data_IF_544648146779
#
_entry.id   IF_544648146779
#
_cell.length_a   1.000
_cell.length_b   1.000
_cell.length_c   1.000
_cell.angle_alpha   90.00
_cell.angle_beta   90.00
_cell.angle_gamma   90.00
#
_symmetry.space_group_name_H-M   'P 1'
#
loop_
_entity.id
_entity.type
_entity.pdbx_description
1 polymer ?
#
# COMPACT_ATOMS: atom_id res chain seq x y z
N UNK A 1 -18.78 7.78 41.49
CA UNK A 1 -17.70 6.90 40.67
C UNK A 1 -18.48 6.57 39.71
N UNK A 2 -19.51 7.22 39.31
CA UNK A 2 -20.93 6.44 37.62
C UNK A 2 -20.42 7.31 36.56
N UNK A 3 -19.25 8.04 37.03
CA UNK A 3 -18.64 9.03 35.22
C UNK A 3 -17.69 8.37 34.31
N UNK A 4 -16.72 7.20 35.28
CA UNK A 4 -15.93 6.17 34.79
C UNK A 4 -16.17 5.35 33.67
N UNK A 5 -17.71 4.75 33.72
CA UNK A 5 -18.34 4.00 32.83
C UNK A 5 -18.96 4.09 31.50
N UNK A 6 -18.80 5.66 31.33
CA UNK A 6 -19.20 6.42 30.01
C UNK A 6 -18.25 6.62 28.44
N UNK A 7 -16.79 6.01 29.08
CA UNK A 7 -15.89 6.19 28.10
C UNK A 7 -15.64 4.68 27.71
N UNK A 8 -16.26 3.65 27.84
CA UNK A 8 -15.95 2.37 27.86
C UNK A 8 -16.30 1.84 26.01
N UNK A 9 -17.19 2.44 25.43
CA UNK A 9 -17.95 1.91 24.11
C UNK A 9 -17.24 2.67 22.83
N UNK A 10 -16.15 3.73 22.89
CA UNK A 10 -16.44 4.60 21.49
C UNK A 10 -14.79 3.01 20.60
N UNK A 11 -15.91 2.93 19.56
CA UNK A 11 -15.29 2.48 18.82
C UNK A 11 -14.12 3.11 17.84
N UNK A 12 -13.31 2.61 16.83
CA UNK A 12 -12.27 3.18 15.83
C UNK A 12 -13.37 4.46 15.41
N UNK A 13 -12.44 5.94 15.21
CA UNK A 13 -12.92 6.58 14.23
C UNK A 13 -13.69 6.03 12.52
N UNK A 14 -14.15 6.73 12.05
CA UNK A 14 -14.95 6.44 10.87
C UNK A 14 -13.43 6.31 9.99
N UNK A 15 -12.54 7.13 10.01
CA UNK A 15 -11.53 7.66 8.70
C UNK A 15 -10.68 6.08 9.52
N UNK A 16 -10.10 5.86 10.74
CA UNK A 16 -9.15 4.65 10.83
C UNK A 16 -10.29 3.44 10.45
N UNK A 17 -11.29 2.71 10.75
CA UNK A 17 -11.56 2.22 9.70
C UNK A 17 -11.63 2.24 8.66
N UNK A 18 -12.08 3.39 7.98
CA UNK A 18 -11.82 2.98 6.26
C UNK A 18 -10.68 2.87 6.04
N UNK A 19 -9.74 3.64 6.54
CA UNK A 19 -8.35 3.53 6.24
C UNK A 19 -7.84 1.88 5.94
N UNK A 20 -8.48 1.08 7.08
CA UNK A 20 -7.85 -0.22 7.14
C UNK A 20 -8.48 -1.03 5.81
N UNK A 21 -9.83 -0.94 5.65
CA UNK A 21 -10.49 -1.44 4.78
C UNK A 21 -9.34 -0.92 3.25
N UNK A 22 -8.93 0.47 3.36
CA UNK A 22 -8.27 0.91 2.15
C UNK A 22 -7.15 0.37 1.78
N UNK A 23 -6.22 -0.23 3.00
CA UNK A 23 -5.23 -1.02 2.77
C UNK A 23 -5.44 -2.24 2.30
N UNK A 24 -6.38 -3.13 3.02
CA UNK A 24 -6.38 -4.41 2.91
C UNK A 24 -7.29 -4.39 1.26
N UNK A 25 -7.94 -3.18 0.76
CA UNK A 25 -7.89 -3.75 -0.78
C UNK A 25 -7.21 -3.29 -1.53
N UNK A 26 -6.37 -2.17 -1.00
CA UNK A 26 -4.03 -1.95 -1.66
C UNK A 26 -3.83 -3.52 -1.48
N UNK A 27 -3.53 -4.01 -0.52
CA UNK A 27 -3.17 -5.59 -0.43
C UNK A 27 -3.52 -6.81 -1.55
N UNK A 28 -5.04 -6.65 -1.57
CA UNK A 28 -5.31 -7.34 -2.44
C UNK A 28 -4.60 -6.82 -4.13
N UNK A 29 -4.83 -5.68 -4.57
CA UNK A 29 -4.51 -4.87 -5.38
C UNK A 29 -3.26 -5.25 -5.68
N UNK A 30 -2.34 -5.20 -4.96
CA UNK A 30 -0.50 -5.56 -4.67
C UNK A 30 -0.46 -6.98 -4.97
N UNK A 31 -1.42 -7.62 -4.75
CA UNK A 31 -1.43 -9.47 -5.52
C UNK A 31 -1.52 -9.55 -6.60
N UNK A 32 -2.68 -8.80 -6.95
CA UNK A 32 -3.46 -9.06 -8.26
C UNK A 32 -2.31 -9.22 -9.60
N UNK A 33 -1.54 -7.88 -9.71
CA UNK A 33 -0.38 -7.58 -10.48
C UNK A 33 0.64 -9.06 -10.66
N UNK A 34 1.33 -8.78 -9.70
CA UNK A 34 2.32 -10.42 -9.66
C UNK A 34 1.20 -11.59 -10.35
N UNK A 35 0.43 -11.83 -9.61
CA UNK A 35 -0.92 -13.53 -9.84
C UNK A 35 -0.95 -13.19 -11.36
N UNK A 36 -1.38 -11.65 -12.40
CA UNK A 36 -1.32 -11.50 -13.27
C UNK A 36 0.06 -11.96 -14.19
N UNK A 37 1.20 -11.39 -13.90
CA UNK A 37 2.52 -12.08 -14.20
C UNK A 37 2.85 -13.38 -14.21
N UNK A 38 2.14 -14.19 -13.72
CA UNK A 38 2.24 -15.55 -13.28
C UNK A 38 1.35 -16.36 -14.52
N UNK A 39 0.03 -15.77 -14.25
CA UNK A 39 -1.01 -16.51 -15.31
C UNK A 39 -0.70 -16.14 -16.80
N UNK A 40 -0.27 -14.90 -16.63
CA UNK A 40 -0.07 -14.15 -18.16
C UNK A 40 1.17 -13.80 -18.66
N UNK A 41 2.26 -15.31 -18.80
CA UNK A 41 3.61 -14.92 -19.28
C UNK A 41 4.06 -14.08 -20.38
N UNK A 42 2.60 -14.40 -20.90
CA UNK A 42 3.16 -14.00 -22.41
C UNK A 42 2.80 -12.28 -22.48
N UNK A 43 2.22 -11.71 -21.52
CA UNK A 43 2.19 -10.13 -21.32
C UNK A 43 3.56 -9.48 -20.80
N UNK A 44 3.96 -10.76 -19.92
CA UNK A 44 5.25 -9.89 -19.29
C UNK A 44 6.45 -10.02 -19.99
N UNK A 45 6.35 -11.27 -21.04
CA UNK A 45 7.55 -11.34 -21.88
C UNK A 45 7.01 -9.90 -22.95
N UNK A 46 6.44 -9.64 -23.58
CA UNK A 46 5.99 -8.96 -24.33
C UNK A 46 6.43 -7.08 -23.62
N UNK A 47 6.46 -7.21 -22.47
CA UNK A 47 6.96 -5.73 -21.59
C UNK A 47 8.19 -5.76 -21.73
N UNK A 48 8.74 -7.10 -21.21
CA UNK A 48 10.33 -7.42 -21.13
C UNK A 48 11.28 -7.12 -22.85
N UNK A 49 10.51 -7.39 -23.93
CA UNK A 49 10.71 -7.22 -25.13
C UNK A 49 11.14 -5.47 -25.41
N UNK A 50 9.57 -5.14 -24.96
CA UNK A 50 9.56 -3.60 -25.56
C UNK A 50 10.46 -2.80 -25.00
N UNK A 51 11.16 -2.79 -23.57
CA UNK A 51 11.85 -2.21 -22.77
C UNK A 51 13.15 -2.66 -22.69
N UNK A 52 13.52 -3.35 -23.66
CA UNK A 52 15.05 -3.98 -23.40
C UNK A 52 15.73 -4.13 -25.06
N UNK A 53 16.78 -4.28 -24.90
CA UNK A 53 17.31 -4.74 -26.28
C UNK A 53 17.58 -6.08 -26.88
N UNK A 54 17.40 -6.28 -28.15
CA UNK A 54 17.10 -7.73 -28.39
C UNK A 54 17.99 -8.88 -27.77
N UNK A 55 17.38 -10.11 -27.48
CA UNK A 55 17.64 -11.29 -26.76
C UNK A 55 17.48 -12.06 -27.65
N UNK A 56 18.67 -13.38 -27.07
CA UNK A 56 18.40 -14.72 -27.43
C UNK A 56 16.98 -15.19 -26.37
N UNK A 57 16.12 -16.37 -27.60
CA UNK A 57 14.95 -17.07 -26.42
C UNK A 57 15.68 -17.43 -24.91
N UNK A 58 16.43 -17.64 -25.00
CA UNK A 58 16.93 -18.30 -23.35
C UNK A 58 16.98 -17.14 -22.71
N UNK A 59 17.96 -15.64 -22.95
CA UNK A 59 18.05 -14.58 -22.13
C UNK A 59 16.74 -14.05 -21.86
N UNK A 60 15.46 -14.37 -22.98
CA UNK A 60 14.71 -13.81 -22.63
C UNK A 60 13.38 -14.29 -21.78
N UNK A 61 13.29 -15.77 -21.64
CA UNK A 61 12.84 -16.51 -20.45
C UNK A 61 12.85 -16.46 -19.57
N UNK A 62 14.80 -16.23 -19.29
CA UNK A 62 15.60 -15.55 -17.85
C UNK A 62 15.18 -14.43 -17.05
N UNK A 63 14.68 -13.79 -17.97
CA UNK A 63 14.56 -12.06 -18.16
C UNK A 63 13.33 -11.96 -17.20
N UNK A 64 12.07 -12.40 -18.47
CA UNK A 64 10.85 -12.73 -17.74
C UNK A 64 10.56 -13.31 -16.45
N UNK A 65 11.36 -14.23 -16.46
CA UNK A 65 11.37 -15.10 -14.87
C UNK A 65 11.73 -13.76 -14.12
N UNK A 66 13.08 -13.15 -14.01
CA UNK A 66 13.76 -12.27 -13.22
C UNK A 66 12.36 -11.35 -13.08
N UNK A 67 11.60 -10.63 -13.93
CA UNK A 67 10.89 -9.82 -13.81
C UNK A 67 9.44 -10.18 -12.60
N UNK A 68 9.08 -11.18 -12.91
CA UNK A 68 8.49 -12.11 -12.38
C UNK A 68 8.28 -11.78 -10.71
N UNK A 69 9.54 -12.67 -10.83
CA UNK A 69 10.11 -12.71 -9.24
C UNK A 69 10.36 -11.38 -8.28
N UNK A 70 10.91 -10.41 -9.32
CA UNK A 70 11.50 -9.28 -8.35
C UNK A 70 9.88 -8.13 -8.22
N UNK A 71 8.87 -8.78 -9.09
CA UNK A 71 8.02 -8.03 -8.96
C UNK A 71 6.70 -8.87 -7.53
N UNK A 72 6.66 -9.98 -7.61
CA UNK A 72 6.75 -10.57 -6.39
C UNK A 72 7.34 -10.06 -5.18
N UNK A 73 8.23 -9.82 -5.08
CA UNK A 73 8.99 -9.74 -3.88
C UNK A 73 9.16 -8.10 -3.63
N UNK A 74 8.61 -7.48 -4.27
CA UNK A 74 8.92 -6.07 -4.09
C UNK A 74 7.28 -5.84 -3.79
N UNK A 75 6.23 -6.12 -4.36
CA UNK A 75 4.68 -6.24 -3.90
C UNK A 75 4.82 -6.89 -2.48
N UNK A 76 5.51 -8.23 -2.22
CA UNK A 76 4.94 -8.47 -0.82
C UNK A 76 5.42 -7.63 0.42
N UNK A 77 6.81 -7.27 0.26
CA UNK A 77 7.34 -6.29 0.87
C UNK A 77 6.03 -5.11 0.91
N UNK A 78 5.71 -4.08 0.16
CA UNK A 78 4.91 -3.04 0.33
C UNK A 78 3.69 -3.30 0.85
N UNK A 79 3.09 -4.83 0.81
CA UNK A 79 1.90 -5.68 1.23
C UNK A 79 2.10 -5.57 2.91
N UNK A 80 3.20 -5.79 3.29
CA UNK A 80 3.60 -6.86 4.72
C UNK A 80 3.97 -5.33 5.77
N UNK A 81 4.63 -4.57 4.76
CA UNK A 81 5.40 -3.32 5.52
C UNK A 81 3.52 -2.28 5.46
N UNK A 82 2.73 -2.50 4.79
CA UNK A 82 1.88 -1.38 5.08
C UNK A 82 0.77 -2.03 5.83
N UNK A 83 0.61 -3.46 5.79
CA UNK A 83 -0.10 -4.07 7.12
C UNK A 83 0.11 -3.50 8.57
N UNK A 84 1.64 -4.01 8.70
CA UNK A 84 2.22 -3.79 9.77
C UNK A 84 2.05 -2.24 10.62
N UNK A 85 2.32 -1.12 9.12
CA UNK A 85 2.44 0.59 9.59
C UNK A 85 0.61 0.62 10.03
N UNK A 86 0.10 -0.02 9.17
CA UNK A 86 -1.30 0.41 9.55
C UNK A 86 -2.04 -0.46 11.19
N UNK A 87 -1.50 -1.07 11.44
CA UNK A 87 -1.50 -1.58 13.05
C UNK A 87 -0.49 -0.66 14.02
N UNK A 88 0.37 0.21 13.43
CA UNK A 88 0.65 1.04 13.97
C UNK A 88 0.42 2.23 14.14
N UNK A 89 -0.79 2.78 12.80
CA UNK A 89 -0.97 3.79 13.09
C UNK A 89 -2.35 3.61 14.15
N UNK A 90 -2.92 2.72 13.87
CA UNK A 90 -4.03 2.38 14.62
C UNK A 90 -3.80 2.21 16.54
N UNK A 91 -2.53 2.33 16.89
CA UNK A 91 -2.48 2.69 17.93
C UNK A 91 -1.87 3.46 18.26
N UNK A 92 -1.98 4.69 17.47
CA UNK A 92 -1.70 6.27 17.73
C UNK A 92 -0.18 6.35 17.57
N UNK A 93 0.35 5.73 16.97
CA UNK A 93 1.98 5.81 16.80
C UNK A 93 2.13 7.09 15.39
N UNK A 94 2.74 8.25 15.80
CA UNK A 94 2.85 9.43 14.80
C UNK A 94 3.81 8.94 13.56
N UNK A 95 4.99 7.84 14.67
CA UNK A 95 6.05 7.71 13.44
C UNK A 95 5.57 6.77 12.30
N UNK A 96 4.39 5.84 13.05
CA UNK A 96 4.16 5.09 11.84
C UNK A 96 2.92 6.13 10.36
N UNK A 97 2.37 6.75 10.71
CA UNK A 97 1.55 7.90 10.12
C UNK A 97 2.36 8.52 9.06
N UNK A 98 3.45 8.89 9.31
CA UNK A 98 4.42 9.60 8.52
C UNK A 98 5.27 8.27 7.71
N UNK A 99 5.59 7.46 7.93
CA UNK A 99 6.24 6.44 7.53
C UNK A 99 4.99 5.30 6.35
N UNK A 100 4.00 5.45 6.45
CA UNK A 100 3.07 4.67 6.02
C UNK A 100 2.50 6.23 4.87
N UNK A 101 2.60 7.43 4.67
CA UNK A 101 2.51 8.20 3.42
C UNK A 101 3.63 8.35 3.07
N UNK A 102 4.72 7.98 3.43
CA UNK A 102 6.32 8.22 2.53
C UNK A 102 6.35 6.61 2.05
N UNK A 103 5.87 5.82 2.08
CA UNK A 103 5.56 4.33 1.70
C UNK A 103 4.41 4.28 0.53
N UNK A 104 3.41 4.62 0.93
CA UNK A 104 2.40 5.42 -0.55
C UNK A 104 2.51 6.27 -1.34
N UNK A 105 3.83 7.43 -1.11
CA UNK A 105 4.71 8.01 -2.23
C UNK A 105 5.26 7.04 -3.33
N UNK A 106 6.33 6.29 -2.51
CA UNK A 106 6.95 4.97 -3.13
C UNK A 106 5.78 4.18 -3.91
N UNK A 107 5.19 3.71 -3.29
CA UNK A 107 4.08 2.42 -4.23
C UNK A 107 3.33 3.25 -5.47
N UNK A 108 3.04 4.30 -5.51
CA UNK A 108 2.54 5.48 -6.73
C UNK A 108 3.33 5.79 -7.86
N UNK A 109 4.89 6.04 -7.27
CA UNK A 109 5.98 5.98 -7.99
C UNK A 109 6.31 5.03 -8.75
N UNK A 110 6.08 3.58 -7.97
CA UNK A 110 6.48 1.70 -8.72
C UNK A 110 5.15 1.98 -9.83
N UNK A 111 3.53 2.19 -9.20
CA UNK A 111 2.88 2.30 -10.14
C UNK A 111 2.79 3.16 -11.48
N UNK A 112 3.27 3.95 -10.95
CA UNK A 112 3.85 5.13 -12.50
C UNK A 112 4.88 4.24 -13.31
N UNK A 113 5.44 3.33 -13.10
CA UNK A 113 6.72 2.71 -13.45
C UNK A 113 6.26 1.23 -14.16
N UNK A 114 5.39 0.45 -13.48
CA UNK A 114 4.51 -0.50 -13.67
C UNK A 114 3.64 -0.05 -15.24
N UNK A 115 2.70 1.67 -14.97
CA UNK A 115 1.85 1.56 -15.78
C UNK A 115 2.56 2.24 -17.50
N UNK A 116 3.77 2.67 -17.23
CA UNK A 116 4.59 2.86 -18.56
C UNK A 116 5.38 2.13 -18.77
N UNK A 117 5.33 0.27 -18.24
CA UNK A 117 5.84 -1.13 -19.17
C UNK A 117 5.11 -1.79 -19.57
N UNK A 118 3.78 -1.19 -19.56
CA UNK A 118 2.73 -1.80 -20.72
C UNK A 118 1.00 -1.42 -20.76
N UNK A 119 0.40 -1.77 -21.30
CA UNK A 119 -0.99 -1.83 -21.58
C UNK A 119 -1.44 -2.59 -20.57
N UNK A 120 -1.11 -3.98 -20.35
CA UNK A 120 -1.31 -4.95 -20.25
C UNK A 120 -1.24 -4.87 -18.30
N UNK A 121 -0.41 -3.47 -17.32
CA UNK A 121 -0.40 -3.90 -16.33
C UNK A 121 -1.27 -2.33 -15.97
N UNK A 122 -1.44 -1.51 -17.12
CA UNK A 122 -2.50 -0.43 -16.49
C UNK A 122 -3.77 -0.47 -15.75
N UNK A 123 -4.23 -1.17 -16.11
CA UNK A 123 -5.24 -1.65 -14.72
C UNK A 123 -4.91 -1.65 -13.51
N UNK A 124 -4.15 -2.41 -13.09
CA UNK A 124 -3.79 -2.59 -11.40
C UNK A 124 -2.88 -1.31 -10.95
N UNK A 125 -1.88 -1.19 -12.03
CA UNK A 125 -1.32 0.50 -11.65
C UNK A 125 -2.04 1.33 -11.08
N UNK A 126 -2.96 1.64 -12.16
CA UNK A 126 -3.71 2.83 -11.85
C UNK A 126 -4.18 2.59 -10.69
N UNK A 127 -5.30 1.82 -10.39
CA UNK A 127 -6.26 1.16 -9.19
C UNK A 127 -5.23 1.15 -8.30
N UNK A 128 -3.80 0.73 -8.07
CA UNK A 128 -2.96 0.74 -6.76
C UNK A 128 -2.58 2.52 -6.38
N UNK A 129 -2.43 2.85 -7.36
CA UNK A 129 -2.07 4.32 -7.54
C UNK A 129 -3.15 5.42 -6.70
N UNK A 130 -4.36 5.08 -6.80
CA UNK A 130 -5.71 5.67 -6.45
C UNK A 130 -5.48 5.12 -5.31
N UNK A 131 -5.58 4.14 -4.85
CA UNK A 131 -5.98 3.37 -3.33
C UNK A 131 -4.65 4.19 -2.75
N UNK A 132 -3.57 4.21 -3.15
CA UNK A 132 -2.39 4.74 -2.13
C UNK A 132 -2.25 6.15 -2.34
N UNK A 133 -3.01 6.94 -3.17
CA UNK A 133 -3.37 8.25 -2.86
C UNK A 133 -4.92 8.18 -1.73
N UNK A 134 -5.58 7.83 -2.25
CA UNK A 134 -6.22 7.85 -0.79
C UNK A 134 -6.23 7.45 0.77
N UNK A 135 -5.40 6.67 0.91
CA UNK A 135 -4.54 5.96 1.96
C UNK A 135 -3.88 7.66 2.45
N UNK A 136 -2.90 8.03 1.93
CA UNK A 136 -2.38 8.97 1.90
C UNK A 136 -3.17 10.59 2.55
N UNK A 137 -4.26 10.49 1.90
CA UNK A 137 -5.35 11.30 2.08
C UNK A 137 -6.29 11.09 3.45
N UNK A 138 -6.64 9.74 3.55
CA UNK A 138 -6.90 9.20 4.93
C UNK A 138 -6.37 9.75 6.34
N UNK A 139 -4.74 9.65 6.08
CA UNK A 139 -3.74 9.87 7.39
C UNK A 139 -4.26 11.26 7.84
N UNK A 140 -4.33 12.61 6.55
CA UNK A 140 -3.83 13.12 6.99
C UNK A 140 -5.18 14.54 6.58
N UNK A 141 -6.23 14.44 6.18
CA UNK A 141 -7.48 14.98 5.81
C UNK A 141 -8.49 15.34 6.74
N UNK A 142 -8.97 13.56 6.85
CA UNK A 142 -10.11 13.79 8.20
C UNK A 142 -10.30 14.28 9.49
N UNK A 143 -10.64 15.25 9.61
CA UNK A 143 -11.04 15.73 11.05
C UNK A 143 -10.62 15.00 12.44
N UNK A 144 -11.83 13.73 12.17
CA UNK A 144 -11.70 12.20 12.98
C UNK A 144 -10.43 11.85 13.12
N UNK A 145 -9.47 11.47 11.96
CA UNK A 145 -8.28 11.19 11.95
C UNK A 145 -6.83 12.36 12.64
N UNK A 146 -7.46 13.59 12.23
CA UNK A 146 -6.39 14.48 13.02
C UNK A 146 -6.89 14.03 14.93
N UNK A 147 -8.03 14.58 15.52
CA UNK A 147 -8.40 14.31 16.46
C UNK A 147 -8.43 12.89 17.24
N UNK A 148 -7.97 12.26 16.44
CA UNK A 148 -7.62 10.71 16.72
C UNK A 148 -5.92 10.82 17.28
N UNK A 149 -5.22 11.16 16.69
CA UNK A 149 -3.85 11.58 16.86
C UNK A 149 -3.60 12.59 18.16
N UNK A 150 -4.28 13.78 18.04
CA UNK A 150 -4.54 14.52 19.19
C UNK A 150 -4.40 14.00 20.28
N UNK A 151 -5.64 13.44 20.84
CA UNK A 151 -5.72 12.79 21.56
C UNK A 151 -5.03 11.74 22.68
N UNK A 152 -4.10 10.58 21.49
CA UNK A 152 -3.16 10.11 21.61
C UNK A 152 -1.65 10.50 22.14
N UNK A 153 -1.46 12.19 21.29
CA UNK A 153 -0.43 12.39 22.23
C UNK A 153 -0.52 13.85 23.51
N UNK A 154 -1.63 13.66 23.78
CA UNK A 154 -1.91 14.51 24.67
C UNK A 154 -2.10 13.19 26.21
N UNK A 155 -1.94 12.08 25.85
CA UNK A 155 -2.10 10.85 26.79
C UNK A 155 -0.67 10.54 27.43
N UNK A 156 -0.30 10.60 26.21
CA UNK A 156 1.51 10.07 26.12
C UNK A 156 1.95 11.68 27.52
N UNK A 157 1.47 12.93 26.93
CA UNK A 157 2.13 13.84 28.28
C UNK A 157 1.79 13.74 29.37
N UNK A 158 0.71 12.95 29.48
CA UNK A 158 0.02 13.01 31.01
C UNK A 158 0.77 12.11 31.97
N UNK A 159 1.34 10.76 31.16
CA UNK A 159 1.48 9.87 31.75
C UNK A 159 3.35 9.95 32.22
N UNK A 160 3.72 11.04 31.63
CA UNK A 160 5.60 11.07 31.29
C UNK A 160 6.06 11.73 32.60
#
# INVERSE_FOLDING_TARGET
MEAQSYHQKQGFPVAVRTLVITVAVLILVLIALPVQMILDPSGTTESVVRNNPPMSPAELDTATTAAVVFATAVHAVFAAVAAWLTVKVRAGRQWARVTLTVLMIAAMLNGIDSATAGGEFLGWAVGGIVLAAVVAVLLWLPATMREFFARHRDGARQTA
#
